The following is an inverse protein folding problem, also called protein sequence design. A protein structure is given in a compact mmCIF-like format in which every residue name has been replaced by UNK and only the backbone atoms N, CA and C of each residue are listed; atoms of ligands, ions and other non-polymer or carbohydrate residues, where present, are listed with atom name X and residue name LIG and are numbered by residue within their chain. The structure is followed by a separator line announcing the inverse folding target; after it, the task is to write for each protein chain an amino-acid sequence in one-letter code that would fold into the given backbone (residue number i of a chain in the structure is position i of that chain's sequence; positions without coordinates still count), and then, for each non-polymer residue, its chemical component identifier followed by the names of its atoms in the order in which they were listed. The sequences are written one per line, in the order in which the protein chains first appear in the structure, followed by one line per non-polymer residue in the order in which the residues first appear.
data_IF_175920230855
#
_entry.id   IF_175920230855
#
_cell.length_a   1.000
_cell.length_b   1.000
_cell.length_c   1.000
_cell.angle_alpha   90.00
_cell.angle_beta   90.00
_cell.angle_gamma   90.00
#
_symmetry.space_group_name_H-M   'P 1'
#
loop_
_entity.id
_entity.type
_entity.pdbx_description
1 polymer ?
#
# COMPACT_ATOMS: atom_id res chain seq x y z
N UNK A 1 -7.60 12.60 -9.95
CA UNK A 1 -6.31 12.55 -8.65
C UNK A 1 -6.29 11.47 -8.09
N UNK A 2 -5.13 10.78 -8.72
CA UNK A 2 -5.03 8.87 -8.36
C UNK A 2 -4.25 9.35 -7.13
N UNK A 3 -4.43 8.75 -5.77
CA UNK A 3 -3.61 8.37 -4.48
C UNK A 3 -3.59 7.38 -4.60
N UNK A 4 -1.87 6.97 -3.42
CA UNK A 4 -1.08 5.83 -3.65
C UNK A 4 -1.13 5.86 -1.97
N UNK A 5 -2.03 4.71 -1.62
CA UNK A 5 -1.45 4.71 -0.23
C UNK A 5 -0.39 3.50 0.24
N UNK A 6 0.80 3.73 1.06
CA UNK A 6 2.31 2.93 1.21
C UNK A 6 2.20 2.65 2.48
N UNK A 7 2.17 1.65 2.92
CA UNK A 7 3.51 1.69 4.07
C UNK A 7 4.45 1.30 4.73
N UNK A 8 4.90 1.70 5.55
CA UNK A 8 6.84 1.50 5.43
C UNK A 8 6.66 1.49 6.92
N UNK A 9 8.26 0.35 6.94
CA UNK A 9 9.20 0.60 8.52
C UNK A 9 10.07 0.92 8.09
N UNK A 10 10.31 1.98 9.55
CA UNK A 10 11.46 2.72 9.31
C UNK A 10 12.70 2.08 10.32
N UNK A 11 13.86 2.14 10.07
CA UNK A 11 14.79 1.63 10.87
C UNK A 11 15.04 2.13 12.27
N UNK A 12 13.85 2.62 13.17
CA UNK A 12 13.47 2.73 14.17
C UNK A 12 12.43 1.82 15.03
N UNK A 13 12.18 0.70 13.59
CA UNK A 13 10.42 0.01 13.90
C UNK A 13 9.36 0.73 13.65
N UNK A 14 9.56 2.28 13.67
CA UNK A 14 7.73 2.76 13.46
C UNK A 14 7.78 2.28 12.33
N UNK A 15 6.22 2.08 12.24
CA UNK A 15 5.39 1.87 11.09
C UNK A 15 4.33 3.04 10.76
N UNK A 16 4.88 3.60 9.69
CA UNK A 16 4.25 5.18 8.43
C UNK A 16 3.24 4.50 7.47
N UNK A 17 2.24 5.05 7.98
CA UNK A 17 1.36 5.06 6.61
C UNK A 17 1.52 6.19 5.69
N UNK A 18 1.56 6.30 4.55
CA UNK A 18 1.12 7.08 3.75
C UNK A 18 0.32 7.38 2.49
N UNK A 19 -0.07 8.43 1.86
CA UNK A 19 -1.05 9.16 0.53
C UNK A 19 -0.59 10.01 -0.44
N UNK A 20 0.12 9.14 -1.16
CA UNK A 20 1.12 9.97 -2.08
C UNK A 20 0.19 9.83 -3.27
N UNK A 21 0.35 11.71 -3.99
CA UNK A 21 -0.45 12.07 -5.28
C UNK A 21 0.39 11.54 -6.18
N UNK A 22 -0.40 11.85 -7.52
CA UNK A 22 0.38 11.52 -8.60
C UNK A 22 1.31 12.21 -8.81
N UNK A 23 2.06 13.33 -8.25
CA UNK A 23 3.88 13.78 -8.45
C UNK A 23 4.66 13.44 -7.61
N UNK A 24 3.74 12.36 -6.57
CA UNK A 24 5.26 11.50 -5.89
C UNK A 24 5.27 12.58 -4.36
N UNK A 25 4.33 13.25 -4.48
CA UNK A 25 4.17 13.92 -2.78
C UNK A 25 3.39 13.61 -1.96
N UNK A 26 3.75 13.62 -0.73
CA UNK A 26 3.17 12.91 0.23
C UNK A 26 2.15 14.19 0.54
N UNK A 27 0.43 13.76 0.72
CA UNK A 27 0.10 14.13 0.90
C UNK A 27 -0.99 13.70 2.11
N UNK A 28 -0.94 12.94 3.03
CA UNK A 28 -1.18 13.00 4.47
C UNK A 28 -0.15 11.71 4.52
N UNK A 29 0.11 11.29 6.10
CA UNK A 29 0.59 10.29 6.93
C UNK A 29 0.25 10.28 7.94
N UNK A 30 0.01 9.19 8.32
CA UNK A 30 0.17 8.81 9.52
C UNK A 30 0.66 7.17 10.04
N UNK A 31 1.12 7.67 11.61
CA UNK A 31 1.93 6.98 12.51
C UNK A 31 1.26 6.10 13.10
N UNK A 32 1.54 4.17 12.63
CA UNK A 32 0.75 3.53 13.56
C UNK A 32 1.62 2.57 15.02
N UNK A 33 2.37 3.13 15.37
CA UNK A 33 3.61 2.53 16.33
C UNK A 33 4.42 1.96 15.44
N UNK A 34 5.68 1.54 16.50
CA UNK A 34 6.67 0.60 16.60
C UNK A 34 6.44 -0.99 16.53
N UNK A 35 6.49 -1.27 15.55
CA UNK A 35 6.57 -3.20 15.28
C UNK A 35 8.02 -3.46 14.87
N UNK A 36 8.21 -4.95 15.34
CA UNK A 36 9.08 -5.50 15.04
C UNK A 36 9.42 -6.10 13.46
N UNK A 37 10.31 -6.53 12.49
CA UNK A 37 9.85 -6.15 11.22
C UNK A 37 9.30 -7.74 10.71
N UNK A 38 9.27 -8.74 11.86
CA UNK A 38 8.44 -10.01 11.55
C UNK A 38 6.97 -9.74 11.70
N UNK A 39 6.81 -9.00 12.72
CA UNK A 39 5.09 -8.60 12.74
C UNK A 39 4.67 -7.52 11.80
N UNK A 40 5.97 -6.66 11.38
CA UNK A 40 5.62 -5.68 10.13
C UNK A 40 5.27 -6.73 9.04
N UNK A 41 5.91 -7.65 8.43
CA UNK A 41 5.70 -8.48 7.96
C UNK A 41 4.99 -9.75 7.60
N UNK A 42 4.55 -9.79 8.54
CA UNK A 42 3.29 -10.77 9.27
C UNK A 42 2.06 -9.87 9.42
N UNK A 43 2.02 -8.71 9.13
CA UNK A 43 0.96 -7.96 9.04
C UNK A 43 0.64 -7.57 7.46
N UNK A 44 1.94 -7.46 6.94
CA UNK A 44 1.46 -7.21 4.86
C UNK A 44 1.13 -8.69 4.62
N UNK A 45 1.33 -9.24 5.16
CA UNK A 45 1.09 -10.82 4.56
C UNK A 45 -0.17 -11.51 5.21
N UNK A 46 -0.99 -10.78 6.29
CA UNK A 46 -2.17 -10.97 6.36
C UNK A 46 -3.16 -9.76 5.38
N UNK A 47 -3.04 -8.79 5.13
CA UNK A 47 -3.29 -7.57 4.33
C UNK A 47 -3.46 -8.16 2.80
N UNK A 48 -2.34 -8.67 2.50
CA UNK A 48 -2.13 -9.87 0.76
C UNK A 48 -3.06 -10.75 1.04
N UNK A 49 -3.55 -11.91 2.15
CA UNK A 49 -4.25 -12.74 2.15
C UNK A 49 -5.81 -12.12 2.60
N UNK A 50 -6.07 -10.97 2.97
CA UNK A 50 -7.25 -10.24 3.13
C UNK A 50 -7.83 -9.96 1.53
N UNK A 51 -6.79 -8.92 1.11
CA UNK A 51 -6.94 -8.35 -0.03
C UNK A 51 -6.64 -9.42 -1.41
N UNK A 52 -6.20 -10.56 -1.02
CA UNK A 52 -6.35 -11.48 -2.09
C UNK A 52 -7.56 -11.56 -2.53
N UNK A 53 -8.55 -11.76 -2.73
CA UNK A 53 -10.03 -11.84 -3.43
C UNK A 53 -10.02 -10.16 -4.71
N UNK A 54 -9.66 -9.40 -4.10
CA UNK A 54 -10.01 -7.78 -4.59
C UNK A 54 -8.36 -6.72 -5.32
N UNK A 55 -7.18 -7.77 -4.50
CA UNK A 55 -5.48 -7.01 -5.15
C UNK A 55 -5.12 -7.89 -5.46
N UNK A 56 -4.83 -7.68 -7.36
CA UNK A 56 -3.90 -7.71 -8.31
C UNK A 56 -2.61 -6.92 -7.08
N UNK A 57 -2.11 -7.86 -6.09
CA UNK A 57 -0.68 -7.08 -5.70
C UNK A 57 -0.18 -7.62 -7.56
N UNK A 58 -0.46 -6.52 -8.15
CA UNK A 58 0.95 -5.85 -8.99
C UNK A 58 2.38 -5.92 -7.99
N UNK A 59 2.93 -7.21 -8.68
CA UNK A 59 4.45 -6.97 -7.77
C UNK A 59 4.72 -5.66 -7.78
N UNK A 60 5.35 -5.32 -6.35
CA UNK A 60 6.24 -3.85 -6.53
C UNK A 60 7.41 -3.94 -7.48
N UNK A 61 7.51 -4.17 -8.98
CA UNK A 61 8.29 -4.04 -10.13
C UNK A 61 7.69 -2.76 -10.81
N UNK A 62 9.13 -1.92 -11.64
CA UNK A 62 9.04 -0.82 -12.47
C UNK A 62 8.27 -1.02 -13.54
N UNK A 63 7.79 -0.46 -14.35
CA UNK A 63 7.14 0.09 -15.71
C UNK A 63 5.97 -0.69 -16.36
N UNK A 64 5.62 0.35 -16.75
CA UNK A 64 4.37 0.05 -18.25
C UNK A 64 2.59 -0.30 -17.80
N UNK A 65 2.05 0.23 -18.76
CA UNK A 65 0.68 0.39 -18.54
C UNK A 65 0.03 -0.46 -18.99
N UNK A 66 -0.67 -1.34 -18.19
CA UNK A 66 -2.24 -2.52 -18.84
C UNK A 66 -3.10 -2.11 -17.56
N UNK A 67 -4.39 -1.73 -17.84
CA UNK A 67 -5.36 -1.15 -17.15
C UNK A 67 -5.81 -2.12 -16.29
N UNK A 68 -6.30 -2.04 -14.63
CA UNK A 68 -6.53 -2.96 -13.94
C UNK A 68 -8.22 -2.95 -14.01
N UNK A 69 -8.54 -4.24 -14.02
CA UNK A 69 -9.89 -4.88 -14.21
C UNK A 69 -11.03 -4.20 -13.39
N UNK A 70 -11.21 -3.02 -12.15
CA UNK A 70 -12.17 -2.68 -11.61
C UNK A 70 -13.07 -1.80 -12.14
N UNK A 71 -13.35 -1.80 -13.51
CA UNK A 71 -14.51 -1.77 -14.11
C UNK A 71 -15.68 -2.67 -14.28
N UNK A 72 -16.58 -1.94 -12.59
CA UNK A 72 -18.27 -2.27 -12.66
C UNK A 72 -18.38 -1.92 -11.30
N UNK A 73 -18.97 -0.52 -12.03
CA UNK A 73 -20.08 -0.32 -12.36
C UNK A 73 -21.52 0.03 -11.18
N UNK A 74 -22.12 1.10 -10.96
CA UNK A 74 -23.68 1.29 -10.20
C UNK A 74 -23.14 2.51 -10.07
N UNK A 75 -23.61 4.07 -11.00
CA UNK A 75 -25.19 4.33 -11.40
C UNK A 75 -25.57 4.81 -12.76
#
# INVERSE_FOLDING_TARGET
MKYKATLRLTASGEVVGEVVNEHGNVVSSRHFGVMTEDEFRKGLKKVENVFSGVASTDAIEPSEPGPPFWRAAAT
#
